data_IF_178684573869
#
_entry.id   IF_178684573869
#
_cell.length_a   1.000
_cell.length_b   1.000
_cell.length_c   1.000
_cell.angle_alpha   90.00
_cell.angle_beta   90.00
_cell.angle_gamma   90.00
#
_symmetry.space_group_name_H-M   'P 1'
#
loop_
_entity.id
_entity.type
_entity.pdbx_description
1 polymer ?
#
# COMPACT_ATOMS: atom_id res chain seq x y z
N UNK A 1 -0.30 -49.33 -18.18
CA UNK A 1 -1.64 -48.84 -18.20
C UNK A 1 -2.08 -48.27 -17.06
N UNK A 2 -2.36 -49.06 -15.67
CA UNK A 2 -2.87 -48.62 -14.42
C UNK A 2 -2.05 -47.84 -13.64
N UNK A 3 -0.61 -47.72 -13.78
CA UNK A 3 0.65 -46.95 -13.32
C UNK A 3 0.47 -46.11 -13.39
N UNK A 4 0.21 -45.47 -14.96
CA UNK A 4 0.27 -44.01 -15.86
C UNK A 4 -0.96 -43.42 -14.83
N UNK A 5 -2.22 -43.88 -15.08
CA UNK A 5 -3.75 -43.47 -14.80
C UNK A 5 -3.18 -42.98 -12.84
N UNK A 6 -2.62 -43.74 -12.46
CA UNK A 6 -1.82 -43.10 -11.04
C UNK A 6 -1.24 -42.13 -10.79
N UNK A 7 -0.46 -41.96 -11.28
CA UNK A 7 0.75 -41.01 -11.79
C UNK A 7 0.19 -39.68 -12.01
N UNK A 8 -0.90 -39.92 -13.23
CA UNK A 8 -2.30 -38.38 -13.79
C UNK A 8 -2.98 -38.59 -12.17
N UNK A 9 -3.58 -38.92 -11.83
CA UNK A 9 -4.01 -38.85 -10.56
C UNK A 9 -3.24 -38.23 -10.00
N UNK A 10 -2.12 -38.39 -9.73
CA UNK A 10 -1.43 -37.98 -8.40
C UNK A 10 -0.65 -36.53 -8.76
N UNK A 11 -0.71 -35.85 -9.84
CA UNK A 11 -0.35 -34.75 -10.56
C UNK A 11 -1.77 -33.94 -10.87
N UNK A 12 -2.81 -34.59 -10.78
CA UNK A 12 -4.35 -33.61 -10.71
C UNK A 12 -4.47 -33.43 -9.45
N UNK A 13 -4.05 -34.46 -8.17
CA UNK A 13 -4.19 -33.73 -6.76
C UNK A 13 -3.61 -32.44 -6.75
N UNK A 14 -2.09 -33.18 -6.83
CA UNK A 14 -1.16 -31.83 -6.12
C UNK A 14 -1.52 -30.77 -7.35
N UNK A 15 -1.76 -30.61 -8.29
CA UNK A 15 -2.66 -29.06 -9.29
C UNK A 15 -3.48 -28.33 -8.45
N UNK A 16 -4.51 -29.23 -8.02
CA UNK A 16 -5.98 -29.04 -7.29
C UNK A 16 -5.29 -28.24 -5.62
N UNK A 17 -4.50 -28.85 -5.45
CA UNK A 17 -4.35 -28.61 -3.71
C UNK A 17 -3.22 -27.18 -3.83
N UNK A 18 -2.14 -27.22 -4.84
CA UNK A 18 -1.60 -26.18 -5.46
C UNK A 18 -2.63 -24.68 -5.60
N UNK A 19 -3.41 -25.22 -6.56
CA UNK A 19 -4.45 -23.77 -6.33
C UNK A 19 -5.14 -23.66 -5.24
N UNK A 20 -5.78 -24.12 -4.60
CA UNK A 20 -6.06 -24.07 -3.13
C UNK A 20 -5.66 -22.97 -2.33
N UNK A 21 -4.26 -23.85 -2.12
CA UNK A 21 -3.02 -22.94 -1.63
C UNK A 21 -3.07 -21.82 -2.27
N UNK A 22 -2.79 -21.81 -3.07
CA UNK A 22 -2.80 -20.37 -3.78
C UNK A 22 -3.88 -18.80 -3.85
N UNK A 23 -4.99 -19.55 -4.15
CA UNK A 23 -6.31 -18.97 -3.64
C UNK A 23 -6.82 -18.16 -2.43
N UNK A 24 -6.01 -19.23 -1.28
CA UNK A 24 -5.94 -18.40 0.23
C UNK A 24 -4.49 -17.99 0.34
N UNK A 25 -3.78 -17.64 -0.26
CA UNK A 25 -2.65 -17.51 -0.14
C UNK A 25 -2.51 -15.70 0.55
N UNK A 26 -3.23 -15.28 0.36
CA UNK A 26 -3.65 -13.83 0.80
C UNK A 26 -3.76 -13.92 2.55
N UNK A 27 -4.58 -14.59 3.03
CA UNK A 27 -5.23 -14.86 4.21
C UNK A 27 -4.32 -15.69 4.81
N UNK A 28 -3.54 -16.35 4.32
CA UNK A 28 -2.16 -17.26 5.11
C UNK A 28 -1.17 -16.01 5.11
N UNK A 29 -1.14 -15.42 4.26
CA UNK A 29 -0.27 -14.15 4.37
C UNK A 29 -0.16 -13.36 5.77
N UNK A 30 -1.05 -12.86 5.53
CA UNK A 30 -1.67 -11.69 6.90
C UNK A 30 -1.58 -12.44 7.96
N UNK A 31 -2.57 -13.74 8.56
CA UNK A 31 -2.33 -14.46 9.12
C UNK A 31 -1.25 -14.79 10.18
N UNK A 32 -0.03 -15.48 8.88
CA UNK A 32 1.34 -15.80 9.33
C UNK A 32 1.74 -14.33 10.02
N UNK A 33 1.75 -13.01 9.56
CA UNK A 33 2.55 -11.69 10.06
C UNK A 33 1.84 -11.41 11.02
N UNK A 34 0.38 -12.04 11.56
CA UNK A 34 -0.18 -11.90 12.88
C UNK A 34 -1.60 -10.62 12.75
N UNK A 35 -1.75 -10.27 11.23
CA UNK A 35 -2.92 -9.22 11.04
C UNK A 35 -4.21 -10.20 11.06
N UNK A 36 -5.27 -9.53 11.15
CA UNK A 36 -6.46 -10.01 10.77
C UNK A 36 -6.76 -10.60 9.53
N UNK A 37 -7.59 -11.33 9.26
CA UNK A 37 -8.14 -11.21 8.15
C UNK A 37 -9.38 -10.90 7.68
N UNK A 38 -10.14 -10.59 8.75
CA UNK A 38 -11.72 -9.75 8.86
C UNK A 38 -11.22 -8.55 8.65
N UNK A 39 -12.73 -7.71 7.89
CA UNK A 39 -12.33 -6.05 7.50
C UNK A 39 -10.99 -5.49 7.13
N UNK A 40 -10.64 -6.40 6.14
CA UNK A 40 -9.87 -5.72 5.28
C UNK A 40 -10.57 -4.47 4.21
N UNK A 41 -9.63 -3.47 3.91
CA UNK A 41 -9.57 -2.39 2.92
C UNK A 41 -9.03 -2.05 2.23
N UNK A 42 -9.02 -2.52 0.75
CA UNK A 42 -8.05 -2.12 -0.52
C UNK A 42 -8.06 -1.05 -0.31
N UNK A 43 -6.67 -0.29 -0.03
CA UNK A 43 -6.67 1.46 0.01
C UNK A 43 -5.82 1.66 -1.86
N UNK A 44 -5.14 0.87 -1.74
CA UNK A 44 -4.44 0.89 -3.54
C UNK A 44 -4.08 -0.50 -3.87
N UNK A 45 -3.72 -0.47 -5.13
CA UNK A 45 -3.62 -1.70 -6.04
C UNK A 45 -2.75 -1.32 -7.08
N UNK A 46 -1.24 -1.59 -7.19
CA UNK A 46 -0.99 -1.75 -8.52
C UNK A 46 0.05 -2.75 -9.07
N UNK A 47 1.45 -2.25 -9.86
CA UNK A 47 2.38 -3.04 -9.67
C UNK A 47 3.46 -2.40 -9.25
N UNK A 48 4.64 -3.28 -9.11
CA UNK A 48 6.26 -3.14 -9.01
C UNK A 48 6.58 -3.20 -9.99
N UNK A 49 8.01 -2.46 -9.98
CA UNK A 49 9.49 -2.67 -10.81
C UNK A 49 9.17 -3.85 -11.84
N UNK A 50 9.30 -4.91 -10.78
CA UNK A 50 9.55 -5.81 -11.35
C UNK A 50 7.66 -6.91 -12.15
N UNK A 51 6.85 -5.96 -12.31
CA UNK A 51 5.70 -6.83 -12.25
C UNK A 51 5.13 -7.38 -11.42
N UNK A 52 5.15 -7.16 -10.20
CA UNK A 52 4.43 -8.43 -9.40
C UNK A 52 3.49 -7.15 -8.87
N UNK A 53 1.98 -7.77 -8.75
CA UNK A 53 1.06 -7.07 -8.18
C UNK A 53 1.24 -6.89 -6.80
N UNK A 54 0.66 -5.66 -6.49
CA UNK A 54 1.22 -5.33 -4.81
C UNK A 54 -0.56 -4.62 -4.75
N UNK A 55 -0.47 -4.37 -3.75
CA UNK A 55 -1.43 -4.33 -2.54
C UNK A 55 -1.20 -3.58 -1.24
N UNK A 56 -1.38 -2.74 -0.89
CA UNK A 56 -1.99 -2.02 0.34
C UNK A 56 -3.15 -1.94 0.92
N UNK A 57 -3.32 -2.16 1.98
CA UNK A 57 -4.80 -2.59 2.80
C UNK A 57 -5.05 -1.88 4.04
N UNK A 58 -5.52 -1.87 4.17
CA UNK A 58 -5.78 -1.74 5.91
C UNK A 58 -6.69 -2.90 7.26
N UNK A 59 -6.10 -3.25 7.91
CA UNK A 59 -6.23 -4.01 8.56
C UNK A 59 -6.17 -4.06 10.50
N UNK A 60 -6.25 -4.90 10.96
CA UNK A 60 -5.74 -4.90 12.40
C UNK A 60 -5.16 -5.94 12.60
N UNK A 61 -4.18 -5.50 14.07
CA UNK A 61 -3.55 -6.63 14.78
C UNK A 61 -4.41 -6.72 16.05
N UNK A 62 -3.74 -7.75 16.98
CA UNK A 62 -4.10 -7.94 18.71
C UNK A 62 -3.72 -6.39 19.37
N UNK A 63 -2.93 -6.03 18.90
CA UNK A 63 -2.12 -4.43 19.64
C UNK A 63 -2.91 -3.54 18.61
N UNK A 64 -3.20 -3.24 17.46
CA UNK A 64 -3.51 -1.89 16.91
C UNK A 64 -4.84 -1.89 16.02
N UNK A 65 -5.48 -1.01 16.29
CA UNK A 65 -7.26 -1.53 15.25
C UNK A 65 -6.97 -0.98 13.98
N UNK A 66 -5.28 -0.26 13.67
CA UNK A 66 -5.43 0.08 12.37
C UNK A 66 -4.02 -0.30 12.23
N UNK A 67 -3.81 -0.85 11.10
CA UNK A 67 -2.71 -1.40 10.37
C UNK A 67 -2.99 -1.41 8.64
N UNK A 68 -1.49 -0.38 8.72
CA UNK A 68 -1.71 -0.66 7.18
C UNK A 68 -0.47 -1.49 6.65
N UNK A 69 -1.03 -2.30 5.44
CA UNK A 69 0.32 -3.31 4.86
C UNK A 69 0.19 -3.27 3.34
N UNK A 70 2.12 -3.68 3.19
CA UNK A 70 2.27 -3.58 1.96
C UNK A 70 1.97 -4.92 1.32
N UNK A 71 1.57 -5.49 0.15
CA UNK A 71 1.80 -6.76 -0.37
C UNK A 71 2.32 -6.72 -1.12
N UNK A 72 3.03 -7.64 -1.68
CA UNK A 72 3.30 -8.39 -3.13
C UNK A 72 3.11 -9.96 -3.38
N UNK A 73 2.50 -9.87 -4.67
CA UNK A 73 2.39 -11.41 -5.35
C UNK A 73 3.39 -11.50 -5.90
N UNK A 74 4.03 -12.88 -5.50
CA UNK A 74 4.88 -13.22 -6.50
C UNK A 74 4.40 -14.17 -7.74
N UNK A 75 5.72 -14.18 -9.10
CA UNK A 75 4.92 -15.09 -9.89
C UNK A 75 4.39 -16.10 -10.11
N UNK A 76 4.11 -16.89 -8.92
CA UNK A 76 3.92 -18.16 -8.35
C UNK A 76 1.92 -17.74 -7.80
N UNK A 77 1.81 -16.87 -7.89
CA UNK A 77 0.69 -15.88 -7.65
C UNK A 77 0.64 -16.05 -5.80
N UNK A 78 1.29 -16.15 -4.92
CA UNK A 78 1.05 -16.00 -3.59
C UNK A 78 1.60 -14.91 -3.03
N UNK A 79 0.77 -14.30 -2.10
CA UNK A 79 1.47 -13.17 -1.39
C UNK A 79 2.25 -12.92 -0.54
N UNK A 80 2.73 -12.35 -0.24
CA UNK A 80 3.77 -11.86 0.80
C UNK A 80 3.78 -10.35 1.57
N UNK A 81 3.74 -10.19 2.65
CA UNK A 81 3.42 -8.95 3.72
C UNK A 81 5.50 -8.22 3.64
N UNK A 82 5.47 -7.17 2.73
CA UNK A 82 6.67 -6.63 2.34
C UNK A 82 7.05 -6.13 3.44
N UNK A 83 6.07 -5.00 3.95
CA UNK A 83 6.18 -4.44 5.09
C UNK A 83 5.05 -3.72 5.89
N UNK A 84 5.04 -3.30 7.11
CA UNK A 84 3.88 -2.58 7.13
C UNK A 84 4.01 -1.24 8.32
N UNK A 85 2.79 -0.23 8.60
CA UNK A 85 3.09 0.87 9.65
C UNK A 85 3.74 0.32 10.95
N UNK A 86 4.74 0.98 11.09
CA UNK A 86 5.14 1.07 12.67
C UNK A 86 4.35 1.70 13.52
N UNK A 87 3.52 0.96 14.59
CA UNK A 87 3.23 1.30 16.13
C UNK A 87 4.16 2.51 16.53
N UNK A 88 4.26 3.71 15.95
CA UNK A 88 4.77 4.70 16.98
C UNK A 88 3.85 6.23 16.25
N UNK A 89 2.84 6.10 17.66
CA UNK A 89 1.94 7.35 18.00
C UNK A 89 0.38 6.89 17.44
N UNK A 90 -0.67 6.69 18.29
CA UNK A 90 -1.93 6.74 18.08
C UNK A 90 -2.64 8.03 17.49
N UNK A 91 -1.80 8.74 16.49
CA UNK A 91 -2.17 10.01 15.61
C UNK A 91 -2.84 9.43 13.97
N UNK A 92 -2.05 9.11 13.45
CA UNK A 92 -2.21 8.16 12.34
C UNK A 92 -1.72 6.97 11.68
N UNK A 93 -1.78 5.94 10.99
CA UNK A 93 -1.21 5.08 10.35
C UNK A 93 -0.87 5.64 8.92
N UNK A 94 0.42 5.39 8.77
CA UNK A 94 1.02 6.08 7.31
C UNK A 94 1.88 4.78 6.59
N UNK A 95 2.13 4.54 5.05
CA UNK A 95 2.70 3.59 4.84
C UNK A 95 2.93 4.42 3.20
N UNK A 96 4.43 4.04 2.78
CA UNK A 96 4.67 4.62 1.51
C UNK A 96 5.76 3.79 0.94
N UNK A 97 5.66 3.91 -0.53
CA UNK A 97 6.37 3.05 -1.34
C UNK A 97 6.45 4.00 -2.67
N UNK A 98 7.73 3.48 -3.43
CA UNK A 98 7.91 3.87 -4.74
C UNK A 98 8.50 3.07 -5.75
N UNK A 99 7.46 3.37 -7.00
CA UNK A 99 7.93 2.61 -8.27
C UNK A 99 8.79 3.60 -9.10
N UNK A 100 9.61 2.89 -9.86
CA UNK A 100 10.01 3.30 -11.34
C UNK A 100 9.15 3.91 -12.24
N UNK A 101 8.91 4.91 -12.53
CA UNK A 101 7.92 5.46 -13.69
C UNK A 101 8.55 5.30 -15.44
N UNK A 102 9.58 6.16 -15.46
CA UNK A 102 10.34 6.59 -16.42
C UNK A 102 11.63 6.59 -16.59
N UNK A 103 12.70 6.13 -17.55
CA UNK A 103 13.69 6.53 -18.02
C UNK A 103 13.75 7.86 -19.48
N UNK A 104 13.98 8.98 -19.02
CA UNK A 104 14.06 9.66 -19.90
C UNK A 104 15.69 9.81 -20.63
N UNK A 105 15.37 9.96 -21.81
CA UNK A 105 16.89 10.47 -22.27
C UNK A 105 16.77 11.12 -23.87
N UNK A 106 17.01 12.22 -23.55
CA UNK A 106 16.82 13.55 -24.41
C UNK A 106 18.19 13.81 -25.93
N UNK A 107 18.96 12.95 -25.35
CA UNK A 107 20.21 12.50 -26.65
C UNK A 107 21.04 11.34 -26.20
N UNK A 108 21.73 11.64 -26.80
CA UNK A 108 22.66 10.04 -27.02
C UNK A 108 23.60 10.35 -26.30
N UNK A 109 24.24 11.47 -26.06
CA UNK A 109 25.62 11.79 -25.54
C UNK A 109 25.36 12.12 -23.50
N UNK A 110 23.95 12.52 -23.82
CA UNK A 110 23.46 12.58 -21.87
C UNK A 110 23.36 11.45 -21.09
N UNK A 111 23.34 11.52 -19.97
CA UNK A 111 23.08 10.41 -19.00
C UNK A 111 21.13 10.20 -18.82
N UNK A 112 21.00 9.46 -18.86
CA UNK A 112 19.10 9.13 -18.47
C UNK A 112 19.09 9.49 -16.94
N UNK A 113 17.69 10.10 -17.25
CA UNK A 113 17.55 10.61 -15.90
C UNK A 113 16.16 10.06 -16.33
N UNK A 114 16.22 9.26 -14.20
CA UNK A 114 15.34 8.43 -13.88
C UNK A 114 14.11 8.53 -13.12
N UNK A 115 13.36 8.75 -13.25
CA UNK A 115 11.77 9.35 -13.04
C UNK A 115 10.92 8.26 -11.97
N UNK A 116 10.79 8.49 -10.40
CA UNK A 116 10.30 7.55 -9.38
C UNK A 116 8.80 8.03 -9.26
N UNK A 117 7.67 7.34 -9.03
CA UNK A 117 6.42 7.36 -7.93
C UNK A 117 6.88 7.22 -7.88
N UNK A 118 6.60 7.88 -6.53
CA UNK A 118 6.20 8.13 -4.70
C UNK A 118 4.87 8.14 -4.84
N UNK A 119 4.40 7.28 -3.33
CA UNK A 119 2.96 7.28 -2.73
C UNK A 119 2.91 6.86 -1.42
N UNK A 120 2.30 7.64 -0.65
CA UNK A 120 2.67 8.05 0.93
C UNK A 120 0.81 8.13 0.91
N UNK A 121 0.22 6.71 1.68
CA UNK A 121 -1.40 6.80 2.25
C UNK A 121 -1.11 6.84 3.87
N UNK A 122 -2.00 8.19 4.46
CA UNK A 122 -2.15 8.42 5.19
C UNK A 122 -3.44 7.52 5.86
N UNK A 123 -3.87 7.13 6.91
CA UNK A 123 -5.19 6.66 7.55
C UNK A 123 -5.35 6.98 8.99
N UNK A 124 -6.69 7.57 8.94
CA UNK A 124 -6.98 7.49 10.77
C UNK A 124 -8.84 7.69 10.61
N UNK A 125 -8.80 7.45 12.09
CA UNK A 125 -10.30 7.13 12.48
C UNK A 125 -11.26 7.87 13.75
N UNK A 126 -10.60 9.39 13.22
CA UNK A 126 -10.91 10.45 14.61
C UNK A 126 -11.43 11.41 13.70
N UNK A 127 -11.86 11.65 12.20
CA UNK A 127 -12.46 12.46 11.30
C UNK A 127 -13.33 13.63 12.02
N UNK A 128 -13.47 14.71 12.06
CA UNK A 128 -14.70 15.68 12.41
C UNK A 128 -15.08 16.02 11.09
N UNK A 129 -14.46 16.42 9.77
CA UNK A 129 -14.96 17.03 8.67
C UNK A 129 -13.76 16.44 7.61
N UNK A 130 -14.22 16.15 6.31
CA UNK A 130 -13.31 16.54 4.99
C UNK A 130 -12.38 17.64 4.99
N UNK A 131 -10.98 17.48 5.07
CA UNK A 131 -10.04 17.96 4.56
C UNK A 131 -10.16 18.58 3.46
N UNK A 132 -9.96 20.21 3.26
CA UNK A 132 -9.85 20.74 1.86
C UNK A 132 -8.45 21.44 2.02
N UNK A 133 -7.56 21.13 1.06
CA UNK A 133 -6.41 21.63 1.33
C UNK A 133 -6.28 23.24 0.20
N UNK A 134 -5.90 24.43 1.04
CA UNK A 134 -5.52 25.56 0.66
C UNK A 134 -3.83 25.70 -0.04
N UNK A 135 -4.24 26.72 -1.18
CA UNK A 135 -3.20 26.73 -1.96
C UNK A 135 -1.92 26.85 -1.25
N UNK A 136 -1.07 26.21 -1.36
CA UNK A 136 0.17 26.35 -0.51
C UNK A 136 0.31 25.37 0.19
N UNK A 137 -0.24 25.00 0.90
CA UNK A 137 -0.54 23.59 1.62
C UNK A 137 0.00 22.25 1.21
N UNK A 138 -0.13 21.86 -0.06
CA UNK A 138 0.63 20.95 -0.62
C UNK A 138 1.39 21.38 -1.65
N UNK A 139 2.53 21.09 -2.09
CA UNK A 139 3.41 21.25 -3.55
C UNK A 139 2.26 20.29 -4.80
N UNK A 140 2.65 21.70 -5.58
CA UNK A 140 1.89 21.54 -7.43
C UNK A 140 2.66 20.56 -8.01
N UNK A 141 3.34 19.95 -7.71
CA UNK A 141 3.23 18.33 -8.32
C UNK A 141 3.40 17.15 -7.44
N UNK A 142 2.39 17.59 -6.19
CA UNK A 142 1.64 16.14 -5.59
C UNK A 142 0.27 16.42 -6.27
N UNK A 143 -0.37 14.95 -6.36
CA UNK A 143 -1.40 14.61 -6.70
C UNK A 143 -2.03 14.11 -5.58
N UNK A 144 -3.48 14.61 -4.70
CA UNK A 144 -4.02 14.05 -3.70
C UNK A 144 -5.25 13.65 -3.78
N UNK A 145 -5.24 12.29 -2.98
CA UNK A 145 -6.85 11.82 -2.83
C UNK A 145 -7.35 11.60 -1.78
N UNK A 146 -8.60 12.14 -1.42
CA UNK A 146 -9.31 11.82 -0.04
C UNK A 146 -10.10 11.24 0.05
N UNK A 147 -10.72 10.49 1.06
CA UNK A 147 -11.71 9.87 0.69
C UNK A 147 -12.01 9.50 2.39
N UNK A 148 -13.16 9.59 3.21
CA UNK A 148 -13.79 9.86 4.19
C UNK A 148 -15.55 9.16 4.48
N UNK A 149 -15.84 8.33 5.36
CA UNK A 149 -16.63 7.70 5.69
C UNK A 149 -16.96 7.72 7.71
N UNK A 150 -18.01 8.39 7.96
CA UNK A 150 -17.95 8.69 8.97
C UNK A 150 -16.42 9.43 9.75
N UNK A 151 -16.23 8.91 10.57
CA UNK A 151 -14.51 9.14 11.19
C UNK A 151 -13.64 8.32 10.93
N UNK A 152 -13.61 7.81 9.54
CA UNK A 152 -12.78 6.82 9.41
C UNK A 152 -12.00 7.71 7.81
N UNK A 153 -11.33 7.92 7.47
CA UNK A 153 -10.61 8.69 6.41
C UNK A 153 -9.25 8.01 5.88
N UNK A 154 -9.06 7.91 4.56
CA UNK A 154 -7.24 8.15 4.14
C UNK A 154 -7.48 9.26 2.99
N UNK A 155 -5.75 9.58 3.15
CA UNK A 155 -5.20 10.74 2.20
C UNK A 155 -4.28 9.87 1.60
N UNK A 156 -4.40 9.74 0.36
CA UNK A 156 -3.31 9.34 -0.84
C UNK A 156 -2.80 10.26 -1.59
N UNK A 157 -1.61 10.60 -1.30
CA UNK A 157 -0.24 11.32 -2.05
C UNK A 157 0.35 10.71 -3.00
N UNK A 158 0.73 11.32 -4.32
CA UNK A 158 1.01 10.49 -5.38
C UNK A 158 2.10 12.00 -6.08
N UNK A 159 3.23 11.75 -5.99
CA UNK A 159 4.65 12.67 -7.39
C UNK A 159 5.00 11.80 -7.83
N UNK A 160 5.66 12.83 -8.97
CA UNK A 160 6.54 12.09 -9.60
C UNK A 160 7.66 13.02 -9.92
N UNK A 161 8.94 12.34 -9.77
CA UNK A 161 9.82 13.35 -9.15
C UNK A 161 11.47 12.75 -10.16
N UNK A 162 12.35 13.47 -10.23
CA UNK A 162 13.67 12.78 -10.56
C UNK A 162 14.61 13.55 -10.38
N UNK A 163 15.28 12.49 -8.57
CA UNK A 163 15.80 13.22 -7.44
C UNK A 163 15.86 11.95 -6.50
N UNK A 164 16.59 12.41 -5.57
CA UNK A 164 17.02 11.55 -4.63
C UNK A 164 15.80 12.05 -3.40
N UNK A 165 15.21 13.16 -3.22
CA UNK A 165 14.19 13.94 -2.12
C UNK A 165 12.69 13.73 -2.11
N UNK A 166 11.91 12.98 -2.27
CA UNK A 166 10.26 13.12 -2.53
C UNK A 166 9.60 13.93 -1.83
N UNK A 167 8.88 14.91 -2.77
CA UNK A 167 8.20 16.00 -1.96
C UNK A 167 7.46 15.76 -0.61
N UNK A 168 6.66 14.63 -1.01
CA UNK A 168 5.90 14.19 0.17
C UNK A 168 6.97 13.88 1.35
N UNK A 169 7.99 14.08 1.55
CA UNK A 169 8.81 14.00 3.11
C UNK A 169 8.73 15.54 3.86
N UNK A 170 8.67 16.40 3.07
CA UNK A 170 8.06 17.54 3.43
C UNK A 170 6.64 18.06 4.15
N UNK A 171 5.58 17.07 3.67
CA UNK A 171 4.18 17.30 4.02
C UNK A 171 3.88 16.88 5.38
N UNK A 172 3.25 17.38 6.39
CA UNK A 172 3.62 17.12 7.58
C UNK A 172 1.71 16.76 7.29
N UNK A 173 0.71 15.98 6.82
CA UNK A 173 -0.14 15.56 7.22
C UNK A 173 -1.45 15.61 8.54
N UNK A 174 -0.75 15.04 9.80
CA UNK A 174 -1.37 15.54 10.82
C UNK A 174 -1.33 16.72 10.98
N UNK A 175 0.19 17.74 10.91
CA UNK A 175 -0.08 18.91 11.23
C UNK A 175 -1.33 19.94 10.73
N UNK A 176 -1.43 19.74 9.14
CA UNK A 176 -2.55 19.82 8.54
C UNK A 176 -3.57 19.52 9.16
N UNK A 177 -4.41 18.40 9.11
CA UNK A 177 -5.10 17.81 9.64
C UNK A 177 -5.97 18.56 11.05
N UNK A 178 -4.88 18.73 11.81
CA UNK A 178 -5.07 19.80 13.16
C UNK A 178 -5.29 20.64 13.03
N UNK A 179 -4.50 21.81 12.48
CA UNK A 179 -4.70 23.30 11.90
C UNK A 179 -6.07 23.54 11.37
N UNK A 180 -6.11 22.68 10.51
CA UNK A 180 -7.63 23.12 9.73
C UNK A 180 -9.06 22.37 10.51
N UNK A 181 -9.09 22.05 11.75
CA UNK A 181 -9.49 21.20 12.68
C UNK A 181 -10.65 20.03 11.78
N UNK A 182 -9.61 18.98 11.12
CA UNK A 182 -10.35 18.21 10.30
C UNK A 182 -10.52 16.63 11.45
N UNK A 183 -9.30 16.46 12.69
CA UNK A 183 -9.62 15.62 12.94
C UNK A 183 -9.44 15.62 14.80
N UNK A 184 -10.22 15.36 15.51
CA UNK A 184 -9.85 15.20 16.70
C UNK A 184 -8.49 15.00 17.64
N UNK A 185 -7.89 16.20 18.46
CA UNK A 185 -6.96 15.59 19.06
C UNK A 185 -6.92 14.11 20.22
N UNK A 186 -6.56 13.66 19.98
CA UNK A 186 -5.94 12.30 20.22
C UNK A 186 -4.85 12.46 21.42
N UNK A 187 -5.00 12.84 22.78
CA UNK A 187 -4.38 13.29 23.77
C UNK A 187 -3.58 11.82 23.89
#
# INVERSE_FOLDING_TARGET
>A
MKKFYIVILAILILVFVFITITKESFSIALWRAGFSSSNIQTLARSFDDNGNEIKVIKTSSKKHDIVLVYLVKNKFGFWKVGYFTTSSSNKLAVIGWMKWSAIRRFKLDEDPLFEAENHRIYYGNNAIKRIEFFPGQIPENVAVSIWQTGKEYYIHLVCFETGKDSPLNSIDIYSLLLKNKCIANLR
#
